data_IF_446024757462
#
_entry.id   IF_446024757462
#
_cell.length_a   1.000
_cell.length_b   1.000
_cell.length_c   1.000
_cell.angle_alpha   90.00
_cell.angle_beta   90.00
_cell.angle_gamma   90.00
#
_symmetry.space_group_name_H-M   'P 1'
#
loop_
_entity.id
_entity.type
_entity.pdbx_description
1 polymer ?
#
# COMPACT_ATOMS: atom_id res chain seq x y z
N UNK A 1 -8.24 -1.33 18.45
CA UNK A 1 -7.43 -1.49 17.21
C UNK A 1 -7.91 -3.20 16.17
N UNK A 2 -7.79 -3.98 16.79
CA UNK A 2 -7.67 -5.67 16.32
C UNK A 2 -9.48 -5.76 15.43
N UNK A 3 -10.38 -5.08 16.41
CA UNK A 3 -11.49 -5.79 16.09
C UNK A 3 -12.06 -4.44 14.90
N UNK A 4 -11.66 -3.45 15.45
CA UNK A 4 -11.95 -2.65 13.95
C UNK A 4 -11.23 -3.03 12.55
N UNK A 5 -10.14 -3.09 12.50
CA UNK A 5 -9.32 -3.69 11.68
C UNK A 5 -10.48 -5.05 10.71
N UNK A 6 -11.01 -6.21 11.65
CA UNK A 6 -11.72 -6.86 11.51
C UNK A 6 -13.00 -6.36 10.91
N UNK A 7 -13.91 -5.65 11.30
CA UNK A 7 -14.48 -4.67 10.53
C UNK A 7 -14.38 -3.84 9.15
N UNK A 8 -13.32 -3.41 9.00
CA UNK A 8 -12.70 -2.71 7.97
C UNK A 8 -12.45 -3.65 6.58
N UNK A 9 -11.95 -4.58 7.18
CA UNK A 9 -11.85 -6.39 5.98
C UNK A 9 -12.90 -6.37 5.52
N UNK A 10 -14.11 -6.39 6.66
CA UNK A 10 -15.57 -6.60 6.31
C UNK A 10 -16.28 -5.70 5.56
N UNK A 11 -16.33 -4.45 5.04
CA UNK A 11 -16.60 -3.17 4.57
C UNK A 11 -16.15 -3.40 3.14
N UNK A 12 -14.87 -3.82 3.20
CA UNK A 12 -14.02 -3.80 1.93
C UNK A 12 -14.45 -4.96 0.92
N UNK A 13 -15.14 -6.25 1.76
CA UNK A 13 -15.84 -7.40 0.49
C UNK A 13 -16.17 -6.94 -0.26
N UNK A 14 -17.85 -6.27 0.35
CA UNK A 14 -18.90 -5.73 -1.09
C UNK A 14 -18.00 -4.95 -2.19
N UNK A 15 -16.77 -4.61 -2.10
CA UNK A 15 -16.05 -3.66 -3.21
C UNK A 15 -15.19 -5.17 -3.95
N UNK A 16 -15.44 -6.28 -3.40
CA UNK A 16 -14.46 -7.12 -4.07
C UNK A 16 -12.78 -6.44 -3.70
N UNK A 17 -12.54 -5.59 -2.80
CA UNK A 17 -11.19 -5.22 -2.31
C UNK A 17 -10.33 -6.15 -1.57
N UNK A 18 -9.52 -6.87 -1.84
CA UNK A 18 -8.50 -7.92 -1.15
C UNK A 18 -7.23 -7.01 -0.50
N UNK A 19 -6.94 -7.73 0.24
CA UNK A 19 -5.49 -6.87 1.26
C UNK A 19 -4.17 -6.55 0.13
N UNK A 20 -4.24 -7.57 -0.58
CA UNK A 20 -3.16 -7.06 -2.05
C UNK A 20 -3.85 -6.33 -3.00
N UNK A 21 -5.03 -5.40 -2.57
CA UNK A 21 -5.65 -4.50 -3.68
C UNK A 21 -5.42 -3.14 -3.29
N UNK A 22 -5.40 -3.13 -1.67
CA UNK A 22 -4.59 -2.13 -0.85
C UNK A 22 -3.61 -1.25 -1.03
N UNK A 23 -2.29 -2.69 -0.92
CA UNK A 23 -0.91 -2.22 -1.40
C UNK A 23 -1.17 -2.10 -3.02
N UNK A 24 -1.94 -2.59 -4.19
CA UNK A 24 -1.72 -2.57 -5.43
C UNK A 24 -2.06 -0.90 -5.93
N UNK A 25 -3.31 -0.45 -5.45
CA UNK A 25 -3.49 0.63 -5.09
C UNK A 25 -3.52 1.88 -5.04
N UNK A 26 -2.47 1.68 -3.80
CA UNK A 26 -2.16 2.52 -2.85
C UNK A 26 -1.17 3.61 -3.48
N UNK A 27 -1.41 5.02 -3.71
CA UNK A 27 -0.53 6.28 -4.17
C UNK A 27 0.96 5.90 -3.93
N UNK A 28 1.93 6.10 -5.15
CA UNK A 28 3.21 5.71 -5.23
C UNK A 28 3.58 7.33 -4.58
N UNK A 29 3.35 8.69 -4.81
CA UNK A 29 3.69 10.28 -4.60
C UNK A 29 2.93 10.84 -3.95
N UNK A 30 3.11 11.86 -3.19
CA UNK A 30 2.34 12.64 -3.11
C UNK A 30 1.04 13.43 -3.53
N UNK A 31 1.68 13.48 -4.84
CA UNK A 31 0.67 14.42 -6.07
C UNK A 31 -0.13 13.46 -5.99
N UNK A 32 -0.17 12.65 -6.42
CA UNK A 32 -1.32 11.25 -6.28
C UNK A 32 -2.42 10.99 -5.56
N UNK A 33 -1.20 11.02 -4.24
CA UNK A 33 -2.00 10.95 -3.12
C UNK A 33 -3.42 11.94 -2.70
N UNK A 34 -2.42 13.14 -2.59
CA UNK A 34 -3.41 14.33 -2.68
C UNK A 34 -4.90 14.42 -3.60
N UNK A 35 -4.79 14.05 -4.88
CA UNK A 35 -5.62 13.59 -6.22
C UNK A 35 -6.62 12.37 -5.53
N UNK A 36 -6.05 11.39 -4.98
CA UNK A 36 -6.77 10.48 -4.25
C UNK A 36 -7.90 10.96 -3.51
N UNK A 37 -7.13 11.77 -2.16
CA UNK A 37 -8.12 12.32 -1.03
C UNK A 37 -8.71 13.37 -1.39
N UNK A 38 -8.24 13.99 -2.87
CA UNK A 38 -9.39 15.34 -2.79
C UNK A 38 -10.90 14.33 -3.44
N UNK A 39 -10.91 13.42 -4.43
CA UNK A 39 -11.96 12.23 -4.40
C UNK A 39 -12.46 11.88 -3.42
N UNK A 40 -12.06 11.34 -2.50
CA UNK A 40 -12.41 11.15 -1.11
C UNK A 40 -13.52 11.96 -0.28
N UNK A 41 -12.38 13.26 -0.45
CA UNK A 41 -13.58 14.03 0.26
C UNK A 41 -14.56 15.06 -0.27
N UNK A 42 -14.71 14.75 -1.57
CA UNK A 42 -15.56 15.20 -2.45
C UNK A 42 -16.90 13.89 -2.26
N UNK A 43 -16.18 12.51 -2.33
CA UNK A 43 -17.50 11.75 -2.08
C UNK A 43 -18.20 11.82 -0.40
N UNK A 44 -17.36 12.13 0.64
CA UNK A 44 -17.96 12.15 1.98
C UNK A 44 -18.87 13.57 1.99
N UNK A 45 -18.42 14.55 1.60
CA UNK A 45 -19.06 15.68 1.47
C UNK A 45 -20.52 15.69 0.51
N UNK A 46 -20.87 15.01 0.09
CA UNK A 46 -21.66 14.67 -1.21
C UNK A 46 -22.92 13.37 -1.10
N UNK A 47 -24.17 13.53 -0.38
CA UNK A 47 -24.74 12.49 0.50
C UNK A 47 -25.38 11.25 -1.10
N UNK A 48 -25.53 11.64 -2.18
CA UNK A 48 -25.51 11.39 -3.37
C UNK A 48 -24.54 10.36 -4.09
N UNK A 49 -23.33 11.19 -3.77
CA UNK A 49 -22.07 10.10 -4.04
C UNK A 49 -21.62 8.75 -3.40
N UNK A 50 -22.08 9.77 -1.93
CA UNK A 50 -21.88 8.75 -1.04
C UNK A 50 -22.68 7.63 -0.44
N UNK A 51 -24.02 7.44 -1.13
CA UNK A 51 -24.89 6.55 -1.56
C UNK A 51 -24.55 5.46 -2.44
N UNK A 52 -24.10 6.58 -3.53
CA UNK A 52 -23.94 5.56 -4.96
C UNK A 52 -23.09 4.83 -4.79
N UNK A 53 -22.01 5.19 -3.72
CA UNK A 53 -20.94 4.18 -3.60
C UNK A 53 -21.24 3.29 -2.67
N UNK A 54 -21.15 3.99 -1.45
CA UNK A 54 -21.43 2.91 0.02
C UNK A 54 -23.05 1.95 0.00
N UNK A 55 -24.24 2.22 -0.73
CA UNK A 55 -24.55 1.59 -0.99
C UNK A 55 -25.39 1.13 -2.14
N UNK A 56 -25.19 1.68 -3.07
CA UNK A 56 -25.51 1.50 -5.03
C UNK A 56 -24.39 0.72 -5.44
N UNK A 57 -23.22 0.94 -4.63
CA UNK A 57 -21.56 -0.08 -5.15
C UNK A 57 -21.52 0.70 -6.87
N UNK A 58 -21.64 1.83 -7.02
CA UNK A 58 -21.74 2.33 -8.09
C UNK A 58 -20.75 3.32 -8.16
N UNK A 59 -19.64 3.54 -8.97
CA UNK A 59 -18.37 4.57 -9.06
C UNK A 59 -18.57 5.61 -9.78
N UNK A 60 -19.03 6.60 -9.74
CA UNK A 60 -19.68 7.30 -11.21
C UNK A 60 -17.95 8.15 -11.38
N UNK A 61 -17.41 7.57 -12.08
CA UNK A 61 -15.97 8.19 -12.62
C UNK A 61 -16.27 9.47 -13.45
N UNK A 62 -17.10 9.42 -14.04
CA UNK A 62 -17.29 10.65 -14.94
C UNK A 62 -17.60 11.86 -14.46
N UNK A 63 -18.89 11.34 -13.36
CA UNK A 63 -18.97 12.83 -12.56
C UNK A 63 -18.03 13.36 -11.18
N UNK A 64 -17.16 12.14 -10.46
CA UNK A 64 -15.67 12.52 -10.27
C UNK A 64 -14.79 13.08 -10.77
N UNK A 65 -15.07 12.81 -11.95
CA UNK A 65 -13.79 13.88 -12.60
C UNK A 65 -14.31 15.30 -13.08
N UNK A 66 -15.24 14.98 -13.06
CA UNK A 66 -16.06 16.90 -13.03
C UNK A 66 -15.98 17.76 -12.50
N UNK A 67 -16.15 17.25 -10.79
CA UNK A 67 -16.26 17.52 -9.53
C UNK A 67 -14.92 17.82 -9.30
N UNK A 68 -14.28 17.25 -9.41
CA UNK A 68 -12.49 16.80 -8.65
C UNK A 68 -11.39 17.45 -9.72
N UNK A 69 -11.33 17.46 -11.26
CA UNK A 69 -10.76 17.71 -12.31
C UNK A 69 -9.48 16.60 -12.56
N UNK A 70 -9.77 15.48 -11.38
CA UNK A 70 -8.55 14.48 -11.12
C UNK A 70 -9.40 13.44 -13.04
N UNK A 71 -7.90 13.21 -13.71
CA UNK A 71 -8.09 12.05 -14.58
C UNK A 71 -9.14 11.11 -14.34
N UNK A 72 -9.78 10.62 -15.04
CA UNK A 72 -10.30 9.24 -15.05
C UNK A 72 -9.63 7.88 -15.10
N UNK A 73 -8.44 8.32 -15.32
CA UNK A 73 -7.49 6.80 -15.43
C UNK A 73 -7.16 7.12 -14.07
N UNK A 74 -6.52 7.85 -12.89
CA UNK A 74 -6.12 7.76 -12.08
C UNK A 74 -7.37 7.43 -11.08
N UNK A 75 -8.85 8.12 -11.27
CA UNK A 75 -10.24 7.80 -10.70
C UNK A 75 -10.31 6.11 -10.20
N UNK A 76 -9.80 6.18 -11.09
CA UNK A 76 -10.77 4.31 -11.46
C UNK A 76 -8.86 3.52 -11.36
N UNK A 77 -7.97 3.50 -11.61
CA UNK A 77 -6.83 3.01 -11.48
C UNK A 77 -6.72 3.19 -9.67
N UNK A 78 -7.14 4.10 -8.88
CA UNK A 78 -7.04 4.07 -7.66
C UNK A 78 -8.32 4.08 -6.77
N UNK A 79 -9.67 3.74 -7.30
CA UNK A 79 -10.92 3.22 -7.25
C UNK A 79 -10.70 2.62 -5.49
N UNK A 80 -9.83 1.38 -5.63
CA UNK A 80 -9.52 0.77 -4.43
C UNK A 80 -9.37 1.34 -3.40
N UNK A 81 -7.86 2.35 -3.67
CA UNK A 81 -7.71 3.36 -1.94
C UNK A 81 -8.72 4.23 -1.72
N UNK A 82 -9.17 4.68 -2.71
CA UNK A 82 -10.26 6.24 -3.04
C UNK A 82 -11.82 5.36 -1.76
N UNK A 83 -12.01 4.18 -2.07
CA UNK A 83 -12.88 3.60 -1.67
C UNK A 83 -12.61 3.30 -0.30
N UNK A 84 -11.40 2.72 0.41
CA UNK A 84 -10.86 2.57 1.69
C UNK A 84 -10.54 3.91 2.54
N UNK A 85 -10.99 5.11 2.00
CA UNK A 85 -10.76 5.88 2.58
C UNK A 85 -12.26 6.49 2.64
N UNK A 86 -13.10 6.62 2.25
CA UNK A 86 -14.36 6.59 2.47
C UNK A 86 -14.98 5.53 3.69
N UNK A 87 -14.87 4.51 3.05
CA UNK A 87 -15.52 3.12 4.14
C UNK A 87 -14.89 3.75 5.62
N UNK A 88 -13.42 4.03 5.82
CA UNK A 88 -12.69 4.34 7.06
C UNK A 88 -13.88 5.88 7.90
N UNK A 89 -13.53 6.86 6.84
CA UNK A 89 -14.19 7.98 7.14
C UNK A 89 -15.50 8.41 7.33
N UNK A 90 -16.38 7.39 6.79
CA UNK A 90 -17.69 7.72 7.07
C UNK A 90 -18.19 6.43 7.99
N UNK A 91 -17.46 5.78 9.09
CA UNK A 91 -18.05 4.77 9.40
C UNK A 91 -17.39 4.88 11.12
N UNK A 92 -18.05 4.23 12.16
CA UNK A 92 -17.52 4.16 13.06
C UNK A 92 -16.28 3.76 13.80
N UNK A 93 -15.36 3.90 12.84
CA UNK A 93 -13.96 3.15 13.53
C UNK A 93 -13.38 4.11 13.72
N UNK A 94 -13.58 4.36 14.94
CA UNK A 94 -13.15 5.65 15.56
C UNK A 94 -11.51 5.85 16.24
N UNK A 95 -10.77 4.36 16.46
CA UNK A 95 -9.54 4.12 16.77
C UNK A 95 -9.04 3.61 15.66
N UNK A 96 -9.18 3.25 14.65
CA UNK A 96 -8.56 3.43 13.49
C UNK A 96 -8.30 4.86 12.31
N UNK A 97 -9.50 5.65 12.60
CA UNK A 97 -9.72 6.77 12.57
C UNK A 97 -8.51 7.87 13.00
N UNK A 98 -8.57 7.89 14.85
CA UNK A 98 -8.02 8.55 15.67
C UNK A 98 -6.37 8.35 14.94
N UNK A 99 -6.31 7.08 14.54
CA UNK A 99 -4.69 6.56 14.34
C UNK A 99 -4.30 7.61 12.82
N UNK A 100 -4.94 7.36 11.72
CA UNK A 100 -5.11 8.33 10.50
C UNK A 100 -5.70 9.94 10.68
N UNK A 101 -4.63 10.43 11.30
CA UNK A 101 -4.45 11.94 11.62
C UNK A 101 -3.79 12.72 11.11
N UNK A 102 -2.82 12.35 9.70
CA UNK A 102 -1.60 13.23 9.37
C UNK A 102 -2.19 13.23 7.64
N UNK A 103 -3.50 12.67 7.07
CA UNK A 103 -3.58 12.33 5.62
C UNK A 103 -2.88 13.56 4.65
N UNK A 104 -2.60 14.51 5.09
CA UNK A 104 -2.22 15.88 4.43
C UNK A 104 -0.07 16.20 4.67
N UNK A 105 0.37 15.42 5.89
CA UNK A 105 1.27 15.61 5.93
C UNK A 105 2.50 14.78 4.59
N UNK A 106 3.85 15.58 4.28
CA UNK A 106 4.73 15.31 3.86
C UNK A 106 5.66 14.46 4.17
N UNK A 107 6.00 14.46 5.42
CA UNK A 107 6.60 13.77 6.40
C UNK A 107 6.33 12.53 6.43
N UNK A 108 6.93 11.59 5.85
CA UNK A 108 6.23 10.34 5.76
C UNK A 108 7.18 9.69 7.10
N UNK A 109 5.66 9.13 8.11
CA UNK A 109 6.27 8.59 9.43
C UNK A 109 6.44 6.42 8.94
N UNK A 110 7.35 6.55 9.81
CA UNK A 110 7.91 5.35 9.61
C UNK A 110 7.16 4.34 10.66
N UNK A 111 5.89 4.75 10.89
CA UNK A 111 5.30 3.65 11.73
C UNK A 111 3.81 3.15 10.63
N UNK A 112 3.56 2.12 11.33
CA UNK A 112 1.86 1.15 11.00
C UNK A 112 1.39 0.48 11.36
N UNK A 113 -0.24 0.76 11.71
CA UNK A 113 -0.88 -0.18 12.07
C UNK A 113 -0.97 -1.53 11.17
N UNK A 114 -0.54 -2.87 11.72
CA UNK A 114 -0.43 -4.49 10.83
C UNK A 114 -1.76 -4.26 10.20
N UNK A 115 -2.33 -4.34 9.27
CA UNK A 115 -3.67 -4.38 8.79
C UNK A 115 -3.90 -6.48 8.11
N UNK A 116 -2.66 -6.47 8.11
CA UNK A 116 -2.68 -8.03 7.09
C UNK A 116 -1.67 -9.04 7.33
N UNK A 117 -1.91 -10.25 7.39
CA UNK A 117 -0.27 -10.88 7.41
C UNK A 117 -0.26 -11.54 5.97
N UNK A 118 0.69 -12.09 5.72
CA UNK A 118 1.03 -12.84 4.25
C UNK A 118 2.53 -14.03 4.66
N UNK A 119 2.30 -14.53 3.28
CA UNK A 119 3.29 -15.60 3.89
C UNK A 119 5.02 -14.79 4.49
N UNK A 120 5.13 -14.07 3.13
CA UNK A 120 6.53 -13.46 4.01
C UNK A 120 6.51 -11.56 4.02
N UNK A 121 5.35 -11.25 4.27
CA UNK A 121 5.08 -9.42 4.19
C UNK A 121 3.89 -9.64 5.20
N UNK A 122 4.22 -8.02 5.45
CA UNK A 122 2.88 -7.47 6.85
C UNK A 122 1.97 -6.73 6.30
N UNK A 123 1.19 -5.88 5.85
CA UNK A 123 0.40 -5.09 5.02
C UNK A 123 0.02 -4.35 5.87
N UNK A 124 0.70 -2.71 6.28
CA UNK A 124 0.42 -1.96 7.17
C UNK A 124 -0.55 -0.86 6.59
N UNK A 125 -1.55 -0.33 7.51
CA UNK A 125 -1.57 1.26 6.70
C UNK A 125 -0.86 2.42 7.97
N UNK A 126 -0.75 3.52 7.57
CA UNK A 126 -0.06 4.89 8.31
C UNK A 126 -0.79 5.86 8.58
N UNK A 127 -0.49 6.58 9.03
CA UNK A 127 -0.87 7.93 9.79
C UNK A 127 -1.45 8.27 8.45
N UNK A 128 -1.03 8.82 7.31
CA UNK A 128 -0.76 9.30 6.09
C UNK A 128 -1.76 8.93 5.68
N UNK A 129 -2.57 7.45 6.09
CA UNK A 129 -3.57 6.65 4.97
C UNK A 129 -3.19 5.87 3.82
N UNK A 130 -1.49 5.32 4.03
CA UNK A 130 -0.88 4.65 2.60
C UNK A 130 -0.76 3.67 3.28
N UNK A 131 -1.38 2.51 2.46
CA UNK A 131 -0.92 1.03 2.40
C UNK A 131 0.30 0.22 2.48
N UNK A 132 1.25 -0.28 2.14
CA UNK A 132 2.32 -1.02 2.45
C UNK A 132 2.76 -2.06 3.22
N UNK A 133 4.00 -2.87 2.52
CA UNK A 133 4.34 -4.01 2.34
C UNK A 133 5.67 -4.02 3.67
N UNK A 134 5.72 -4.32 4.82
CA UNK A 134 6.56 -4.31 5.67
C UNK A 134 6.98 -6.16 5.69
N UNK A 135 8.51 -6.39 5.50
CA UNK A 135 9.23 -7.81 6.15
C UNK A 135 8.20 -8.21 7.18
N UNK A 136 8.14 -9.62 6.93
CA UNK A 136 7.38 -10.58 8.30
C UNK A 136 8.31 -10.78 9.12
N UNK A 137 8.33 -10.12 10.65
CA UNK A 137 8.59 -10.82 12.01
C UNK A 137 7.71 -11.80 12.60
N UNK A 138 8.28 -12.51 13.22
CA UNK A 138 7.38 -13.66 13.97
C UNK A 138 6.80 -13.13 15.28
N UNK A 139 7.29 -11.84 15.52
CA UNK A 139 6.25 -11.49 16.99
C UNK A 139 5.22 -10.12 16.01
N UNK A 140 4.63 -10.05 14.84
CA UNK A 140 3.81 -9.64 14.33
C UNK A 140 2.42 -10.00 14.46
N UNK A 141 1.85 -9.08 15.21
CA UNK A 141 0.11 -9.14 15.63
C UNK A 141 -0.63 -8.29 14.54
N UNK A 142 -1.72 -8.61 13.84
CA UNK A 142 -3.07 -7.93 13.42
C UNK A 142 -3.03 -6.53 14.41
N UNK A 143 -3.21 -5.19 14.06
CA UNK A 143 -3.75 -4.82 14.98
C UNK A 143 -2.50 -3.72 15.96
N UNK A 144 -1.39 -4.12 15.62
CA UNK A 144 0.07 -3.92 16.36
C UNK A 144 0.38 -2.67 15.35
N UNK A 145 1.08 -1.90 16.02
CA UNK A 145 1.59 -0.80 15.36
C UNK A 145 3.07 -0.91 15.46
N UNK A 146 3.80 -1.06 14.25
CA UNK A 146 4.82 -1.49 13.87
C UNK A 146 5.87 -0.14 13.65
N UNK A 147 6.99 0.04 13.67
CA UNK A 147 8.29 0.61 13.05
C UNK A 147 8.47 0.31 12.07
N UNK A 148 9.21 0.56 11.10
CA UNK A 148 9.81 0.20 9.72
C UNK A 148 10.69 1.07 9.61
N UNK A 149 11.91 0.91 8.94
CA UNK A 149 13.34 1.71 8.12
C UNK A 149 12.08 1.94 6.75
N UNK A 150 12.84 3.08 6.32
CA UNK A 150 12.08 3.95 5.02
C UNK A 150 12.97 2.98 3.80
N UNK A 151 13.47 2.44 3.75
CA UNK A 151 14.32 1.79 2.90
C UNK A 151 13.20 0.99 2.28
N UNK A 152 11.92 0.01 3.11
CA UNK A 152 11.32 -1.41 2.96
C UNK A 152 10.47 -0.91 1.85
N UNK A 153 9.92 0.76 1.31
CA UNK A 153 9.04 2.24 1.27
C UNK A 153 9.12 1.08 -0.70
N UNK A 154 10.19 0.67 -1.01
CA UNK A 154 10.07 0.69 -2.28
C UNK A 154 9.78 -0.74 -3.10
N UNK A 155 9.12 -2.17 -2.54
CA UNK A 155 8.55 -2.98 -2.90
C UNK A 155 7.25 -3.17 -3.35
N UNK A 156 6.96 -2.31 -4.42
CA UNK A 156 5.38 -2.60 -5.08
C UNK A 156 5.80 -1.70 -6.47
N UNK A 157 7.43 -1.59 -6.70
CA UNK A 157 7.43 -1.27 -7.99
C UNK A 157 6.90 -2.56 -9.31
N UNK A 158 6.76 -3.34 -9.05
CA UNK A 158 5.75 -4.53 -9.86
C UNK A 158 7.13 -5.89 -9.99
N UNK A 159 7.94 -6.14 -9.27
CA UNK A 159 8.91 -6.83 -9.25
C UNK A 159 8.45 -7.86 -7.66
N UNK A 160 7.84 -8.86 -7.83
CA UNK A 160 7.77 -10.10 -7.21
C UNK A 160 8.84 -10.30 -6.18
N UNK A 161 8.96 -9.96 -4.66
CA UNK A 161 10.27 -10.34 -4.12
C UNK A 161 11.12 -11.21 -4.51
N UNK A 162 10.43 -12.69 -4.62
CA UNK A 162 11.02 -14.08 -5.26
C UNK A 162 11.91 -13.46 -6.32
N UNK A 163 11.28 -12.25 -7.54
CA UNK A 163 12.18 -12.40 -8.61
C UNK A 163 13.23 -10.95 -7.91
N UNK A 164 13.54 -10.45 -7.36
CA UNK A 164 14.27 -9.46 -6.89
C UNK A 164 15.55 -10.55 -6.40
N UNK A 165 15.17 -11.33 -5.57
CA UNK A 165 16.48 -12.19 -4.75
C UNK A 165 16.69 -13.12 -5.50
N UNK A 166 15.78 -13.67 -6.91
CA UNK A 166 16.61 -14.74 -7.50
C UNK A 166 17.73 -13.78 -8.52
N UNK A 167 17.34 -12.57 -8.79
CA UNK A 167 18.35 -11.56 -9.36
C UNK A 167 19.72 -11.32 -8.35
N UNK A 168 19.47 -11.21 -7.64
CA UNK A 168 20.27 -11.12 -6.36
C UNK A 168 21.12 -12.51 -6.12
N UNK A 169 20.66 -13.28 -5.99
CA UNK A 169 21.42 -15.21 -5.91
C UNK A 169 21.77 -14.98 -7.30
N UNK A 170 21.71 -14.98 -8.50
CA UNK A 170 22.25 -15.00 -9.80
C UNK A 170 23.58 -13.61 -10.01
N UNK A 171 23.34 -12.68 -9.31
CA UNK A 171 24.39 -11.94 -9.28
C UNK A 171 25.46 -12.15 -8.93
N UNK A 172 25.16 -12.72 -7.16
CA UNK A 172 26.60 -13.11 -6.65
C UNK A 172 26.80 -14.72 -6.78
N UNK A 173 26.22 -15.61 -7.21
CA UNK A 173 26.71 -17.44 -8.29
C UNK A 173 27.87 -16.02 -8.99
N UNK A 174 27.34 -15.25 -10.09
CA UNK A 174 27.83 -14.95 -11.51
C UNK A 174 29.78 -14.30 -10.67
N UNK A 175 29.66 -12.99 -9.64
CA UNK A 175 30.51 -12.81 -8.95
C UNK A 175 31.51 -13.84 -8.53
N UNK A 176 30.80 -14.85 -7.35
CA UNK A 176 32.01 -15.66 -7.94
C UNK A 176 32.70 -16.43 -8.66
N UNK A 177 31.68 -17.19 -9.42
CA UNK A 177 32.82 -17.66 -10.61
C UNK A 177 33.57 -17.03 -11.56
N UNK A 178 33.38 -15.61 -11.59
CA UNK A 178 34.54 -14.50 -11.65
C UNK A 178 35.77 -14.19 -10.72
N UNK A 179 35.54 -14.12 -9.80
CA UNK A 179 36.48 -14.37 -8.67
C UNK A 179 37.10 -15.64 -8.82
N UNK A 180 36.76 -16.75 -9.52
CA UNK A 180 37.67 -18.06 -9.06
C UNK A 180 38.45 -18.47 -10.27
N UNK A 181 37.93 -17.67 -11.74
CA UNK A 181 38.10 -17.09 -12.77
C UNK A 181 39.73 -16.40 -12.62
N UNK A 182 39.69 -15.43 -12.00
CA UNK A 182 40.39 -14.53 -11.59
C UNK A 182 41.81 -15.36 -11.23
N UNK A 183 41.14 -15.67 -9.89
CA UNK A 183 42.33 -16.85 -9.26
C UNK A 183 43.16 -17.72 -9.90
N UNK A 184 42.26 -18.26 -10.93
CA UNK A 184 42.76 -19.37 -11.66
C UNK A 184 43.71 -19.02 -12.77
N UNK A 185 43.39 -18.02 -12.96
CA UNK A 185 44.23 -17.04 -14.06
C UNK A 185 45.56 -16.67 -13.77
N UNK A 186 45.77 -16.23 -12.23
CA UNK A 186 46.99 -15.89 -11.22
C UNK A 186 47.32 -16.57 -10.97
N UNK A 187 47.02 -18.29 -11.03
CA UNK A 187 47.51 -18.81 -10.53
C UNK A 187 48.57 -19.49 -12.27
N UNK A 188 48.01 -19.57 -13.18
CA UNK A 188 48.53 -19.95 -14.20
C UNK A 188 49.90 -18.35 -15.28
N UNK A 189 49.74 -17.72 -14.45
CA UNK A 189 50.89 -16.41 -14.67
C UNK A 189 51.80 -16.94 -13.73
N UNK A 190 52.06 -16.87 -12.71
CA UNK A 190 52.38 -17.65 -11.55
C UNK A 190 53.67 -18.24 -11.51
N UNK A 191 53.85 -19.18 -12.99
CA UNK A 191 54.32 -20.15 -13.02
C UNK A 191 55.13 -20.15 -14.79
#
# INVERSE_FOLDING_TARGET
>A
MLYEISIFKKMLKPFKISDENLLKYSPRNDIIKHKCFKVAEEILKNNDLLEDILTKKIYPVSKLQKITQVKKRDIRYHKGFIVSAVLIFSSKLDTLKGYINNFLDEKFEKTGVLIAMKENYGIVVTKEFLFLSIPKKPSMAIGQTLEFKSFYLSIIKGVSHDIVIKVLIIIAILSMSAAFLFSFLAQLFLV
#
